data_IF_229078611911
#
_entry.id   IF_229078611911
#
_cell.length_a   1.000
_cell.length_b   1.000
_cell.length_c   1.000
_cell.angle_alpha   90.00
_cell.angle_beta   90.00
_cell.angle_gamma   90.00
#
_symmetry.space_group_name_H-M   'P 1'
#
loop_
_entity.id
_entity.type
_entity.pdbx_description
1 polymer ?
#
# COMPACT_ATOMS: atom_id res chain seq x y z
N UNK A 1 -8.97 -12.99 -0.61
CA UNK A 1 -9.61 -14.49 -0.87
C UNK A 1 -8.89 -15.53 -2.49
N UNK A 2 -9.43 -14.27 -3.37
CA UNK A 2 -8.95 -15.24 -4.79
C UNK A 2 -7.32 -15.90 -4.44
N UNK A 3 -6.83 -15.22 -3.89
CA UNK A 3 -5.27 -15.40 -3.90
C UNK A 3 -5.04 -16.70 -3.32
N UNK A 4 -5.57 -17.01 -2.49
CA UNK A 4 -5.53 -18.58 -1.62
C UNK A 4 -6.06 -19.89 -2.52
N UNK A 5 -7.48 -19.32 -3.39
CA UNK A 5 -7.60 -20.18 -4.36
C UNK A 5 -6.52 -20.09 -4.90
N UNK A 6 -5.99 -19.46 -5.83
CA UNK A 6 -5.20 -19.38 -6.95
C UNK A 6 -3.75 -20.30 -6.38
N UNK A 7 -3.67 -19.82 -4.59
CA UNK A 7 -2.35 -20.74 -4.75
C UNK A 7 -2.56 -22.45 -4.07
N UNK A 8 -4.30 -22.76 -3.98
CA UNK A 8 -4.47 -24.07 -3.87
C UNK A 8 -4.21 -24.59 -5.50
N UNK A 9 -5.41 -24.37 -6.53
CA UNK A 9 -4.83 -24.87 -7.53
C UNK A 9 -3.76 -24.89 -8.67
N UNK A 10 -2.68 -23.51 -8.38
CA UNK A 10 -1.24 -23.83 -8.57
C UNK A 10 -1.12 -25.13 -7.92
N UNK A 11 -0.91 -25.46 -6.41
CA UNK A 11 -0.23 -26.50 -6.41
C UNK A 11 -1.02 -27.99 -6.53
N UNK A 12 -2.44 -27.90 -7.20
CA UNK A 12 -2.65 -29.05 -6.68
C UNK A 12 -2.16 -29.15 -8.20
N UNK A 13 -2.21 -27.84 -9.38
CA UNK A 13 -1.75 -28.47 -10.36
C UNK A 13 -0.22 -28.93 -10.80
N UNK A 14 0.37 -28.32 -10.38
CA UNK A 14 1.84 -28.57 -10.37
C UNK A 14 2.13 -29.68 -10.01
N UNK A 15 1.91 -30.25 -8.49
CA UNK A 15 2.18 -31.36 -7.64
C UNK A 15 1.43 -32.50 -8.01
N UNK A 16 0.14 -32.45 -8.37
CA UNK A 16 -0.64 -33.75 -8.69
C UNK A 16 -0.59 -35.11 -7.59
N UNK A 17 -0.57 -34.13 -5.94
CA UNK A 17 -0.18 -35.32 -5.13
C UNK A 17 -1.26 -35.98 -5.11
N UNK A 18 -1.21 -37.56 -4.36
CA UNK A 18 -1.79 -38.56 -4.15
C UNK A 18 -3.03 -38.32 -2.69
N UNK A 19 -2.06 -37.13 -2.15
CA UNK A 19 -2.51 -37.19 -0.41
C UNK A 19 -3.24 -35.86 -0.79
N UNK A 20 -4.33 -35.34 -0.12
CA UNK A 20 -5.17 -34.43 0.03
C UNK A 20 -4.84 -33.23 1.21
N UNK A 21 -4.50 -33.96 2.37
CA UNK A 21 -3.82 -33.26 3.18
C UNK A 21 -2.44 -32.74 3.21
N UNK A 22 -1.31 -33.59 2.56
CA UNK A 22 -0.19 -32.62 1.89
C UNK A 22 -0.39 -31.70 1.21
N UNK A 23 -1.30 -31.48 0.08
CA UNK A 23 -1.64 -30.76 -0.83
C UNK A 23 -2.40 -29.63 -0.30
N UNK A 24 -3.03 -29.66 0.76
CA UNK A 24 -3.65 -28.65 1.25
C UNK A 24 -2.31 -27.71 1.99
N UNK A 25 -1.71 -28.49 3.15
CA UNK A 25 -0.72 -27.95 4.10
C UNK A 25 0.21 -27.15 3.06
N UNK A 26 0.61 -27.85 2.01
CA UNK A 26 1.66 -27.05 1.05
C UNK A 26 1.12 -25.59 0.43
N UNK A 27 0.01 -26.11 -0.11
CA UNK A 27 -0.80 -24.53 -0.53
C UNK A 27 -1.06 -24.10 0.65
N UNK A 28 -1.79 -23.92 2.21
CA UNK A 28 -1.62 -23.25 2.66
C UNK A 28 -0.16 -22.38 3.02
N UNK A 29 0.78 -22.87 3.31
CA UNK A 29 2.16 -22.62 3.74
C UNK A 29 2.49 -21.79 2.23
N UNK A 30 2.28 -21.89 1.02
CA UNK A 30 2.96 -20.90 -0.12
C UNK A 30 1.61 -19.64 -0.30
N UNK A 31 0.21 -20.03 0.62
CA UNK A 31 -0.75 -18.79 0.68
C UNK A 31 0.15 -17.73 1.39
N UNK A 32 0.56 -18.48 2.45
CA UNK A 32 0.79 -17.76 3.84
C UNK A 32 2.19 -16.78 2.69
N UNK A 33 3.57 -17.48 2.62
CA UNK A 33 4.14 -17.05 1.94
C UNK A 33 3.82 -15.71 1.13
N UNK A 34 2.96 -15.59 -0.25
CA UNK A 34 2.47 -14.75 -0.52
C UNK A 34 1.53 -13.45 -0.20
N UNK A 35 0.79 -14.21 0.60
CA UNK A 35 0.10 -13.08 1.91
C UNK A 35 1.14 -11.84 2.65
N UNK A 36 2.41 -12.63 2.74
CA UNK A 36 3.53 -11.90 3.49
C UNK A 36 4.43 -11.31 2.33
N UNK A 37 4.45 -11.61 1.38
CA UNK A 37 5.16 -10.35 -0.17
C UNK A 37 3.59 -9.49 0.33
N UNK A 38 2.83 -9.98 -0.31
CA UNK A 38 1.62 -8.77 -0.41
C UNK A 38 1.44 -8.05 0.86
N UNK A 39 1.41 -8.26 1.72
CA UNK A 39 1.27 -7.26 3.38
C UNK A 39 2.81 -6.13 3.09
N UNK A 40 3.68 -7.16 2.84
CA UNK A 40 5.00 -6.46 3.29
C UNK A 40 4.91 -5.24 1.83
N UNK A 41 4.82 -5.45 0.58
CA UNK A 41 4.45 -4.81 -0.38
C UNK A 41 3.66 -3.36 -0.06
N UNK A 42 2.39 -3.81 0.24
CA UNK A 42 1.00 -2.85 0.93
C UNK A 42 1.67 -2.18 1.95
N UNK A 43 2.17 -2.73 2.92
CA UNK A 43 2.22 -1.84 4.02
C UNK A 43 3.53 -0.59 3.71
N UNK A 44 4.63 -1.16 2.72
CA UNK A 44 5.58 -0.10 2.29
C UNK A 44 4.85 0.76 1.48
N UNK A 45 4.32 0.14 0.80
CA UNK A 45 3.23 1.27 -0.26
C UNK A 45 2.24 2.45 0.30
N UNK A 46 1.75 2.41 1.51
CA UNK A 46 0.92 2.72 2.35
C UNK A 46 1.66 3.84 3.01
N UNK A 47 3.34 4.36 2.42
CA UNK A 47 3.52 5.50 2.84
C UNK A 47 2.85 6.42 2.36
N UNK A 48 3.14 7.81 2.97
CA UNK A 48 2.74 8.80 1.95
C UNK A 48 3.47 9.14 1.23
N UNK A 49 3.58 8.19 0.25
CA UNK A 49 3.90 8.16 -1.38
C UNK A 49 2.59 8.42 -2.05
N UNK A 50 2.54 9.05 -2.79
CA UNK A 50 1.24 9.25 -4.12
C UNK A 50 1.92 9.46 -5.71
N UNK A 51 1.60 8.90 -6.01
CA UNK A 51 1.93 9.34 -8.01
C UNK A 51 1.19 10.27 -8.41
N UNK A 52 1.68 11.94 -8.55
CA UNK A 52 0.99 12.26 -9.24
C UNK A 52 1.14 12.46 -10.99
N UNK A 53 -0.47 12.30 -11.64
CA UNK A 53 -0.32 12.25 -12.86
C UNK A 53 -0.95 13.92 -12.94
N UNK A 54 -0.05 14.36 -13.89
CA UNK A 54 -0.08 15.91 -14.39
C UNK A 54 -1.33 16.00 -14.99
N UNK A 55 -1.38 14.80 -16.29
CA UNK A 55 -2.25 15.26 -17.45
C UNK A 55 -3.70 14.74 -16.77
N UNK A 56 -4.49 14.04 -15.70
CA UNK A 56 -5.21 13.50 -15.16
C UNK A 56 -6.13 14.65 -13.83
N UNK A 57 -5.46 15.39 -13.57
CA UNK A 57 -4.74 16.45 -12.23
C UNK A 57 -5.36 15.27 -11.20
N UNK A 58 -5.09 13.89 -11.08
CA UNK A 58 -5.38 13.30 -10.53
C UNK A 58 -4.45 12.52 -9.49
N UNK A 59 -4.21 12.43 -8.37
CA UNK A 59 -3.36 11.96 -7.08
C UNK A 59 -3.74 10.28 -7.24
N UNK A 60 -3.05 9.05 -7.57
CA UNK A 60 -3.35 7.52 -7.48
C UNK A 60 -2.05 7.66 -6.57
N UNK A 61 -2.73 6.88 -5.03
CA UNK A 61 -1.94 6.22 -4.03
C UNK A 61 -1.10 4.94 -4.89
N UNK A 62 -0.02 4.37 -4.06
CA UNK A 62 0.79 3.87 -5.23
C UNK A 62 0.11 2.10 -4.56
N UNK A 63 -0.34 2.18 -3.44
CA UNK A 63 -1.41 1.04 -3.05
C UNK A 63 -2.12 0.38 -4.04
N UNK A 64 -2.75 1.49 -4.18
CA UNK A 64 -4.26 1.60 -5.24
C UNK A 64 -3.90 1.17 -6.82
N UNK A 65 -2.99 1.57 -7.12
CA UNK A 65 -1.95 1.18 -8.77
C UNK A 65 -1.47 0.12 -8.75
N UNK A 66 -0.72 -0.62 -7.33
CA UNK A 66 -0.33 -1.74 -7.25
C UNK A 66 -1.26 -2.94 -7.27
N UNK A 67 -2.46 -2.78 -6.30
CA UNK A 67 -3.79 -3.77 -6.64
C UNK A 67 -4.27 -3.79 -8.11
N UNK A 68 -4.12 -2.62 -8.57
CA UNK A 68 -4.76 -2.84 -10.00
C UNK A 68 -4.26 -3.16 -10.91
N UNK A 69 -3.01 -3.70 -10.53
CA UNK A 69 -1.98 -4.28 -11.81
C UNK A 69 -2.43 -5.88 -11.40
N UNK A 70 -1.75 -5.99 -9.98
CA UNK A 70 -2.34 -7.47 -9.55
C UNK A 70 -3.36 -8.54 -9.87
N UNK A 71 -5.12 -7.38 -9.70
CA UNK A 71 -5.85 -8.40 -9.68
C UNK A 71 -6.30 -8.45 -11.13
N UNK A 72 -6.08 -8.13 -11.82
CA UNK A 72 -6.11 -8.47 -13.45
C UNK A 72 -5.74 -9.88 -13.51
N UNK A 73 -4.30 -9.85 -13.13
CA UNK A 73 -3.36 -11.10 -13.34
C UNK A 73 -3.91 -12.15 -12.60
N UNK A 74 -4.08 -12.10 -11.42
CA UNK A 74 -4.50 -13.25 -10.39
C UNK A 74 -6.01 -13.74 -11.08
N UNK A 75 -6.99 -12.67 -11.68
CA UNK A 75 -8.11 -12.87 -11.91
C UNK A 75 -8.11 -13.80 -13.60
N UNK A 76 -7.11 -13.56 -13.98
CA UNK A 76 -7.32 -14.26 -15.30
C UNK A 76 -6.75 -15.76 -14.92
N UNK A 77 -5.26 -15.75 -14.31
CA UNK A 77 -4.89 -16.66 -13.92
C UNK A 77 -5.74 -17.80 -13.52
N UNK A 78 -6.80 -17.43 -12.15
CA UNK A 78 -7.69 -18.15 -11.95
C UNK A 78 -8.68 -18.80 -12.50
N UNK A 79 -9.01 -17.71 -13.54
CA UNK A 79 -10.43 -17.89 -14.62
C UNK A 79 -9.98 -19.47 -15.71
N UNK A 80 -8.22 -19.02 -15.60
CA UNK A 80 -7.82 -20.57 -16.46
C UNK A 80 -7.33 -21.62 -15.53
N UNK A 81 -7.05 -21.33 -14.62
CA UNK A 81 -6.96 -22.79 -13.88
C UNK A 81 -8.15 -23.08 -13.34
N UNK A 82 -9.23 -22.99 -12.81
CA UNK A 82 -10.41 -22.64 -12.94
C UNK A 82 -11.18 -23.67 -13.61
N UNK A 83 -10.88 -23.05 -14.83
CA UNK A 83 -12.02 -23.51 -15.97
C UNK A 83 -11.23 -24.71 -16.33
N UNK A 84 -9.76 -24.62 -16.49
CA UNK A 84 -9.07 -25.88 -16.93
C UNK A 84 -9.52 -27.39 -16.07
N UNK A 85 -9.19 -27.53 -14.78
CA UNK A 85 -9.69 -28.15 -13.44
C UNK A 85 -10.66 -28.96 -13.72
N UNK A 86 -12.30 -27.82 -13.79
CA UNK A 86 -13.41 -28.24 -14.30
C UNK A 86 -13.55 -28.93 -15.31
N UNK A 87 -12.96 -28.55 -16.49
CA UNK A 87 -12.66 -29.35 -17.52
C UNK A 87 -12.02 -30.68 -17.40
N UNK A 88 -11.31 -31.39 -17.06
CA UNK A 88 -10.70 -32.38 -16.46
C UNK A 88 -11.58 -33.20 -15.67
N UNK A 89 -12.28 -32.38 -14.47
CA UNK A 89 -12.81 -33.13 -13.92
C UNK A 89 -14.27 -33.59 -14.96
N UNK A 90 -14.89 -33.21 -15.68
CA UNK A 90 -15.87 -33.19 -16.96
C UNK A 90 -15.59 -34.11 -17.67
N UNK A 91 -14.40 -34.20 -18.12
CA UNK A 91 -13.57 -35.31 -18.99
C UNK A 91 -13.70 -36.75 -18.36
N UNK A 92 -13.06 -36.68 -17.13
CA UNK A 92 -12.79 -38.16 -16.64
C UNK A 92 -14.00 -38.28 -15.85
N UNK A 93 -15.31 -37.96 -15.87
CA UNK A 93 -16.45 -38.52 -15.59
C UNK A 93 -16.61 -38.39 -13.98
N UNK A 94 -15.87 -37.27 -13.44
CA UNK A 94 -15.56 -37.02 -12.13
C UNK A 94 -17.13 -36.23 -11.34
N UNK A 95 -16.99 -36.08 -9.76
CA UNK A 95 -18.20 -35.44 -8.94
C UNK A 95 -17.66 -34.31 -9.50
N UNK A 96 -18.49 -33.38 -10.04
CA UNK A 96 -18.62 -31.85 -10.04
C UNK A 96 -18.96 -31.01 -8.50
N UNK A 97 -19.93 -31.94 -8.17
CA UNK A 97 -20.63 -31.37 -7.00
C UNK A 97 -19.29 -31.79 -5.57
N UNK A 98 -18.86 -32.39 -5.82
CA UNK A 98 -17.38 -32.58 -5.06
C UNK A 98 -16.22 -31.54 -5.29
N UNK A 99 -16.18 -31.12 -6.67
CA UNK A 99 -15.09 -30.37 -6.84
C UNK A 99 -15.38 -29.19 -6.47
N UNK A 100 -16.97 -28.61 -6.48
CA UNK A 100 -17.37 -27.54 -6.01
C UNK A 100 -17.18 -27.26 -4.65
N UNK A 101 -17.70 -28.06 -4.10
CA UNK A 101 -17.56 -28.08 -2.38
C UNK A 101 -16.00 -27.98 -2.02
N UNK A 102 -15.27 -28.43 -2.35
CA UNK A 102 -13.43 -28.34 -2.14
C UNK A 102 -13.28 -27.12 -2.24
N UNK A 103 -13.67 -26.65 -3.65
CA UNK A 103 -13.56 -24.86 -3.80
C UNK A 103 -14.29 -23.59 -3.08
N UNK A 104 -15.40 -24.26 -2.17
CA UNK A 104 -16.15 -24.03 -1.76
C UNK A 104 -15.13 -23.24 -0.23
N UNK A 105 -14.59 -24.42 0.33
CA UNK A 105 -14.14 -25.24 1.25
C UNK A 105 -12.69 -24.03 1.62
N UNK A 106 -11.96 -24.22 0.05
CA UNK A 106 -10.63 -23.83 -0.23
C UNK A 106 -10.68 -22.17 0.12
N UNK A 107 -12.30 -21.51 -0.71
CA UNK A 107 -12.50 -20.09 0.28
C UNK A 107 -12.37 -19.85 1.21
N UNK A 108 -13.66 -19.93 1.66
CA UNK A 108 -13.75 -20.11 3.25
C UNK A 108 -12.58 -20.41 4.15
N UNK A 109 -11.54 -20.98 4.06
CA UNK A 109 -10.44 -21.37 4.52
C UNK A 109 -9.52 -19.85 4.26
N UNK A 110 -9.25 -19.90 2.89
CA UNK A 110 -8.55 -18.70 2.56
C UNK A 110 -9.05 -17.94 3.68
N UNK A 111 -9.96 -17.34 3.54
CA UNK A 111 -10.60 -15.81 3.68
C UNK A 111 -10.75 -16.05 4.97
N UNK A 112 -10.82 -16.74 6.24
CA UNK A 112 -10.45 -16.70 7.51
C UNK A 112 -9.08 -16.64 7.89
N UNK A 113 -7.91 -17.34 7.00
CA UNK A 113 -6.44 -17.15 7.19
C UNK A 113 -6.46 -15.65 6.35
N UNK A 114 -6.45 -15.30 5.54
CA UNK A 114 -6.22 -13.36 5.30
C UNK A 114 -6.82 -12.78 6.26
N UNK A 115 -7.90 -12.79 6.63
CA UNK A 115 -8.39 -12.44 7.80
C UNK A 115 -6.87 -11.92 9.12
N UNK A 116 -7.06 -13.38 9.10
CA UNK A 116 -6.45 -13.51 10.58
C UNK A 116 -4.65 -13.24 10.44
N UNK A 117 -4.07 -13.34 9.10
CA UNK A 117 -3.27 -12.96 9.03
C UNK A 117 -2.99 -11.31 8.73
N UNK A 118 -4.42 -10.76 8.03
CA UNK A 118 -4.13 -8.81 8.28
C UNK A 118 -3.84 -8.55 9.67
N UNK A 119 -4.60 -8.63 10.38
CA UNK A 119 -4.32 -8.54 11.76
C UNK A 119 -3.63 -8.98 12.70
N UNK A 120 -3.31 -10.13 12.33
CA UNK A 120 -1.27 -9.81 13.18
C UNK A 120 -0.03 -8.95 12.15
N UNK A 121 -0.57 -9.11 11.41
CA UNK A 121 0.66 -8.52 10.37
C UNK A 121 0.44 -7.00 10.78
N UNK A 122 -0.24 -6.12 10.69
CA UNK A 122 -1.21 -4.98 11.50
C UNK A 122 -0.05 -4.45 12.60
N UNK A 123 -0.40 -5.94 14.09
CA UNK A 123 0.06 -5.80 15.56
C UNK A 123 1.41 -5.03 15.54
N UNK A 124 2.55 -6.24 14.26
CA UNK A 124 3.80 -6.66 14.62
C UNK A 124 4.71 -5.82 13.55
N UNK A 125 4.43 -5.25 12.23
CA UNK A 125 5.43 -5.44 11.60
C UNK A 125 5.20 -3.69 10.66
N UNK A 126 4.12 -3.21 10.86
CA UNK A 126 3.67 -2.28 10.07
C UNK A 126 4.49 -1.07 10.15
N UNK A 127 4.51 -0.77 11.10
CA UNK A 127 5.02 0.97 11.74
C UNK A 127 6.73 0.43 10.86
N UNK A 128 7.60 -0.66 11.00
CA UNK A 128 8.90 -0.98 10.46
C UNK A 128 8.87 -0.90 9.67
N UNK A 129 8.55 -1.81 9.00
CA UNK A 129 8.68 -1.71 7.46
C UNK A 129 8.37 -0.14 6.24
N UNK A 130 7.10 0.21 6.96
CA UNK A 130 6.96 1.50 6.73
C UNK A 130 8.91 2.68 6.35
N UNK A 131 8.68 2.46 8.11
CA UNK A 131 10.33 3.57 7.70
C UNK A 131 11.22 3.07 7.33
N UNK A 132 11.78 1.79 7.02
CA UNK A 132 12.61 1.51 6.12
C UNK A 132 12.47 1.44 4.74
N UNK A 133 11.10 1.56 4.08
CA UNK A 133 10.85 2.05 2.92
C UNK A 133 11.07 3.45 2.57
N UNK A 134 10.52 4.24 3.45
CA UNK A 134 10.86 5.52 3.71
C UNK A 134 12.11 6.17 3.42
N UNK A 135 12.83 5.13 3.97
CA UNK A 135 14.41 5.70 4.21
C UNK A 135 15.23 5.68 2.91
N UNK A 136 14.51 4.15 2.31
CA UNK A 136 15.02 3.75 1.46
C UNK A 136 14.59 4.77 -0.28
N UNK A 137 13.38 5.05 -0.29
CA UNK A 137 12.86 6.37 -0.95
C UNK A 137 13.82 7.35 -0.65
N UNK A 138 14.21 8.03 0.51
CA UNK A 138 14.44 9.35 0.18
C UNK A 138 16.17 9.20 -0.24
N UNK A 139 16.93 7.89 0.24
CA UNK A 139 18.34 7.43 -0.28
C UNK A 139 18.43 7.61 -1.65
N UNK A 140 16.87 7.04 -2.78
CA UNK A 140 17.27 6.95 -4.22
C UNK A 140 16.23 7.73 -4.75
N UNK A 141 15.46 8.76 -4.38
CA UNK A 141 14.73 9.41 -4.94
C UNK A 141 14.83 11.15 -4.15
N UNK A 142 15.19 10.72 -3.11
CA UNK A 142 14.92 12.73 -2.80
C UNK A 142 13.93 13.23 -2.74
N UNK A 143 12.69 12.41 -2.50
CA UNK A 143 11.26 12.88 -2.63
C UNK A 143 10.70 14.20 -2.01
N UNK A 144 10.24 15.47 -2.67
CA UNK A 144 9.49 16.37 -1.88
C UNK A 144 8.46 15.99 -1.48
N UNK A 145 7.90 16.34 -0.17
CA UNK A 145 6.39 16.41 0.49
C UNK A 145 5.75 17.56 -0.31
N UNK A 146 4.81 17.71 -0.66
CA UNK A 146 3.68 18.56 -0.96
C UNK A 146 2.20 18.62 -0.09
N UNK A 147 1.93 20.24 0.21
CA UNK A 147 0.58 20.48 0.59
C UNK A 147 -0.48 20.59 -0.07
N UNK A 148 -1.38 20.26 -0.10
CA UNK A 148 -2.72 19.94 -1.16
C UNK A 148 -3.88 21.26 -0.36
N UNK A 149 -3.42 22.55 -1.88
CA UNK A 149 -4.44 23.44 -1.92
C UNK A 149 -5.67 23.66 -2.76
N UNK A 150 -6.53 23.60 -2.44
CA UNK A 150 -7.79 23.49 -3.05
C UNK A 150 -8.46 25.31 -3.62
N UNK A 151 -8.23 25.62 -4.65
CA UNK A 151 -8.30 27.19 -4.67
C UNK A 151 -9.52 26.94 -6.23
N UNK A 152 -10.39 27.77 -6.09
CA UNK A 152 -11.08 27.65 -7.12
C UNK A 152 -11.64 26.60 -8.35
N UNK A 153 -11.73 25.28 -6.91
CA UNK A 153 -11.87 24.59 -8.23
C UNK A 153 -10.64 23.72 -8.81
N UNK A 154 -9.65 23.87 -8.37
CA UNK A 154 -8.36 23.44 -9.06
C UNK A 154 -7.57 23.05 -7.69
N UNK A 155 -6.63 21.78 -7.79
CA UNK A 155 -5.99 21.58 -7.10
C UNK A 155 -4.18 21.94 -7.34
N UNK A 156 -3.91 22.61 -6.26
CA UNK A 156 -2.76 23.06 -6.32
C UNK A 156 -1.52 22.65 -5.38
N UNK A 157 -0.43 21.92 -5.61
CA UNK A 157 0.58 21.21 -5.40
C UNK A 157 1.71 22.59 -4.69
N UNK A 158 2.04 22.67 -3.54
CA UNK A 158 2.63 23.47 -3.13
C UNK A 158 3.70 22.87 -2.12
N UNK A 159 5.29 22.59 -2.70
CA UNK A 159 5.90 22.19 -2.28
C UNK A 159 6.47 22.66 -0.62
N UNK A 160 6.25 21.90 0.17
CA UNK A 160 6.79 22.14 1.71
C UNK A 160 7.81 21.82 1.82
N UNK A 161 8.35 20.91 2.00
CA UNK A 161 9.81 20.59 2.32
C UNK A 161 10.03 18.74 1.54
N UNK A 162 11.75 19.03 2.09
CA UNK A 162 12.30 17.40 1.82
C UNK A 162 11.74 16.21 2.52
N UNK A 163 11.13 14.83 1.91
CA UNK A 163 10.44 14.06 3.01
C UNK A 163 11.78 13.49 3.63
N UNK A 164 12.98 13.75 3.91
CA UNK A 164 13.95 13.60 4.85
C UNK A 164 13.72 14.42 6.19
N UNK A 165 13.28 15.78 5.63
CA UNK A 165 12.92 16.75 6.68
C UNK A 165 11.89 16.69 7.90
N UNK A 166 10.62 15.91 6.66
CA UNK A 166 9.02 15.36 7.22
C UNK A 166 9.74 14.61 7.89
N UNK A 167 10.28 13.62 7.78
CA UNK A 167 10.37 11.63 9.26
C UNK A 167 11.71 12.23 9.99
N UNK A 168 12.71 13.41 10.47
CA UNK A 168 13.45 14.14 11.02
C UNK A 168 12.56 14.76 12.00
N UNK A 169 11.42 15.19 11.78
CA UNK A 169 10.97 16.87 12.76
C UNK A 169 9.73 16.08 13.28
N UNK A 170 8.97 14.55 12.74
CA UNK A 170 8.00 14.38 13.33
C UNK A 170 6.54 15.48 13.11
N UNK A 171 7.23 16.32 12.31
CA UNK A 171 6.23 17.59 12.35
C UNK A 171 4.49 17.21 12.08
N UNK A 172 4.28 17.03 12.83
CA UNK A 172 2.45 17.38 13.06
C UNK A 172 2.26 18.83 12.01
N UNK A 173 1.24 19.30 11.65
CA UNK A 173 1.11 19.99 10.53
C UNK A 173 1.62 21.16 11.60
N UNK A 174 2.24 21.76 10.99
CA UNK A 174 3.75 22.93 11.38
C UNK A 174 2.56 24.00 12.25
N UNK A 175 3.35 23.61 13.45
CA UNK A 175 2.93 24.63 14.44
C UNK A 175 2.36 26.25 13.42
N UNK A 176 1.41 26.22 13.12
CA UNK A 176 1.20 27.71 12.80
C UNK A 176 1.19 28.57 13.40
N UNK A 177 2.49 29.50 13.39
CA UNK A 177 2.37 30.51 13.96
C UNK A 177 1.42 31.89 13.76
N UNK A 178 0.87 31.85 15.33
CA UNK A 178 -0.20 32.82 15.31
C UNK A 178 0.40 34.46 15.30
N UNK A 179 -0.79 35.41 15.31
CA UNK A 179 0.14 36.43 15.38
C UNK A 179 1.09 37.06 16.29
N UNK A 180 0.65 36.25 18.07
CA UNK A 180 1.61 36.07 19.14
C UNK A 180 3.03 35.36 18.79
N UNK A 181 3.31 34.70 17.80
CA UNK A 181 4.59 34.16 17.45
C UNK A 181 4.81 35.33 16.95
N UNK A 182 4.62 35.89 15.60
CA UNK A 182 4.82 36.75 14.84
C UNK A 182 5.34 38.16 15.29
N UNK A 183 4.69 38.51 16.41
CA UNK A 183 5.10 39.20 17.39
C UNK A 183 6.33 39.07 18.31
N UNK A 184 6.55 37.93 18.61
CA UNK A 184 8.00 37.59 19.24
C UNK A 184 9.21 36.91 18.26
N UNK A 185 9.24 37.65 17.12
CA UNK A 185 9.95 37.48 16.20
C UNK A 185 11.09 38.32 16.75
N UNK A 186 12.36 37.92 16.86
CA UNK A 186 13.38 39.39 16.84
C UNK A 186 12.95 40.19 15.54
N UNK A 187 12.84 41.28 16.11
CA UNK A 187 12.49 42.17 15.01
C UNK A 187 14.02 42.71 14.79
N UNK A 188 13.92 42.81 13.44
CA UNK A 188 15.55 43.47 12.76
C UNK A 188 15.41 44.97 13.52
N UNK A 189 14.99 45.41 14.45
CA UNK A 189 14.67 46.48 15.41
C UNK A 189 16.24 46.61 16.37
N UNK A 190 16.54 45.38 16.77
CA UNK A 190 17.59 44.91 18.10
C UNK A 190 18.97 45.38 17.41
N UNK A 191 19.37 45.45 15.62
CA UNK A 191 20.70 45.42 15.45
C UNK A 191 21.27 46.87 14.81
N UNK A 192 20.45 47.18 13.97
CA UNK A 192 21.48 47.91 12.93
C UNK A 192 20.91 49.26 12.09
N UNK A 193 19.52 49.46 11.79
CA UNK A 193 18.94 50.03 10.84
C UNK A 193 18.05 51.51 11.70
N UNK A 194 18.47 53.07 12.09
CA UNK A 194 17.92 53.82 12.50
C UNK A 194 16.99 54.16 10.99
N UNK A 195 15.50 54.12 11.39
CA UNK A 195 14.91 54.48 10.81
C UNK A 195 14.87 56.13 10.20
N UNK A 196 14.08 56.69 9.21
CA UNK A 196 14.27 57.94 8.70
C UNK A 196 14.03 58.78 9.58
N UNK A 197 14.75 59.75 9.50
CA UNK A 197 14.98 61.09 10.71
C UNK A 197 13.90 61.91 9.92
N UNK A 198 12.67 61.88 10.35
CA UNK A 198 11.59 62.70 9.39
C UNK A 198 12.40 64.58 9.77
N UNK A 199 12.50 65.16 8.67
CA UNK A 199 13.08 66.66 8.82
C UNK A 199 12.51 67.73 9.07
N UNK A 200 11.46 67.17 9.55
CA UNK A 200 10.40 68.39 9.99
C UNK A 200 9.90 68.78 11.75
N UNK A 201 10.99 67.76 12.54
CA UNK A 201 11.54 68.18 13.95
C UNK A 201 12.92 68.78 13.88
#
# INVERSE_FOLDING_TARGET
VFLGLFSWLIIHWTLRLDSILIEFTLSGIFYILLLGVIGIVTTALESNLVLVDPARGRIIPISDWLDSMLTPIVGVGLLFLLGRDLMAEARDGGNTVLFSATVLLVLYCATAVGITFQWGYSWWHGKSVRRQFETQAIDKLNPQSYDLTRNRGRIQLNVRCSMAERLASEIAPGKNLTFKDLDNLPSAHEGFIKGPENPLD
#
